data_IF_409742131868
#
_entry.id   IF_409742131868
#
_cell.length_a   1.000
_cell.length_b   1.000
_cell.length_c   1.000
_cell.angle_alpha   90.00
_cell.angle_beta   90.00
_cell.angle_gamma   90.00
#
_symmetry.space_group_name_H-M   'P 1'
#
loop_
_entity.id
_entity.type
_entity.pdbx_description
1 polymer ?
#
# COMPACT_ATOMS: atom_id res chain seq x y z
N UNK A 1 -5.41 -12.50 29.04
CA UNK A 1 -5.05 -13.74 28.13
C UNK A 1 -6.26 -13.51 26.71
N UNK A 2 -5.54 -12.86 25.95
CA UNK A 2 -6.52 -12.91 24.68
C UNK A 2 -6.63 -14.13 24.07
N UNK A 3 -8.08 -15.10 23.48
CA UNK A 3 -8.61 -16.07 23.88
C UNK A 3 -8.32 -16.54 22.00
N UNK A 4 -7.01 -17.13 22.11
CA UNK A 4 -6.38 -17.51 20.58
C UNK A 4 -7.55 -18.01 19.62
N UNK A 5 -8.32 -19.14 19.84
CA UNK A 5 -8.99 -19.79 19.54
C UNK A 5 -10.56 -19.15 18.99
N UNK A 6 -10.79 -17.98 19.20
CA UNK A 6 -11.65 -16.98 19.06
C UNK A 6 -11.20 -15.50 18.11
N UNK A 7 -9.73 -14.95 17.96
CA UNK A 7 -9.19 -14.41 17.27
C UNK A 7 -9.06 -15.13 15.70
N UNK A 8 -8.67 -16.04 15.42
CA UNK A 8 -8.55 -17.04 14.44
C UNK A 8 -9.98 -17.22 13.38
N UNK A 9 -10.93 -17.58 14.18
CA UNK A 9 -12.01 -17.45 12.86
C UNK A 9 -12.17 -15.79 12.73
N UNK A 10 -12.51 -15.13 14.13
CA UNK A 10 -12.68 -13.99 13.77
C UNK A 10 -12.33 -13.10 12.58
N UNK A 11 -10.84 -12.80 12.33
CA UNK A 11 -9.97 -12.75 11.64
C UNK A 11 -10.50 -13.42 10.03
N UNK A 12 -10.60 -14.68 10.09
CA UNK A 12 -11.06 -15.08 8.74
C UNK A 12 -12.21 -14.68 8.65
N UNK A 13 -13.27 -14.54 9.17
CA UNK A 13 -14.62 -14.00 9.13
C UNK A 13 -14.45 -12.47 8.76
N UNK A 14 -13.77 -11.73 9.44
CA UNK A 14 -13.75 -10.58 8.72
C UNK A 14 -13.24 -10.27 7.86
N UNK A 15 -11.92 -10.87 6.77
CA UNK A 15 -11.48 -11.23 5.28
C UNK A 15 -12.74 -11.37 4.34
N UNK A 16 -13.78 -12.48 4.70
CA UNK A 16 -14.41 -12.91 4.14
C UNK A 16 -15.39 -12.44 3.78
N UNK A 17 -15.95 -11.37 4.87
CA UNK A 17 -16.79 -10.13 4.90
C UNK A 17 -16.41 -8.75 3.90
N UNK A 18 -15.10 -8.45 4.19
CA UNK A 18 -15.09 -7.30 3.61
C UNK A 18 -13.64 -7.38 2.85
N UNK A 19 -12.98 -8.50 2.43
CA UNK A 19 -12.56 -8.76 1.44
C UNK A 19 -10.66 -7.90 1.92
N UNK A 20 -10.59 -7.67 2.64
CA UNK A 20 -9.50 -7.12 3.08
C UNK A 20 -8.90 -7.65 4.38
N UNK A 21 -7.49 -7.33 4.89
CA UNK A 21 -7.13 -7.81 6.26
C UNK A 21 -7.37 -6.73 7.65
N UNK A 22 -7.73 -6.86 8.56
CA UNK A 22 -8.24 -5.81 9.81
C UNK A 22 -6.84 -5.35 10.13
N UNK A 23 -7.39 -4.01 10.26
CA UNK A 23 -5.97 -2.94 10.61
C UNK A 23 -6.05 -2.80 12.06
N UNK A 24 -4.44 -2.39 12.19
CA UNK A 24 -4.41 -2.28 13.58
C UNK A 24 -4.44 -0.90 14.03
N UNK A 25 -4.50 0.09 12.77
CA UNK A 25 -5.01 1.67 13.07
C UNK A 25 -5.95 2.27 12.60
N UNK A 26 -7.02 1.75 12.59
CA UNK A 26 -8.44 1.97 12.63
C UNK A 26 -9.29 2.30 13.89
N UNK A 27 -9.92 3.15 13.95
CA UNK A 27 -11.03 3.89 15.21
C UNK A 27 -11.38 2.83 15.91
N UNK A 28 -12.26 1.21 15.42
CA UNK A 28 -12.78 0.27 15.64
C UNK A 28 -12.05 -0.76 16.71
N UNK A 29 -12.35 -0.53 17.92
CA UNK A 29 -12.32 -1.37 18.86
C UNK A 29 -11.48 -2.68 18.19
N UNK A 30 -12.67 -3.32 17.85
CA UNK A 30 -13.32 -4.90 17.17
C UNK A 30 -12.06 -5.15 16.00
N UNK A 31 -12.19 -4.02 14.85
CA UNK A 31 -11.16 -4.01 13.47
C UNK A 31 -9.21 -4.37 14.44
N UNK A 32 -8.89 -3.03 15.37
CA UNK A 32 -7.71 -2.53 15.79
C UNK A 32 -7.52 -4.07 16.60
N UNK A 33 -8.07 -4.49 17.42
CA UNK A 33 -7.94 -6.26 18.39
C UNK A 33 -7.67 -6.97 17.02
N UNK A 34 -8.30 -7.49 16.31
CA UNK A 34 -8.10 -8.34 15.20
C UNK A 34 -6.63 -7.87 14.36
N UNK A 35 -6.30 -6.36 14.48
CA UNK A 35 -5.14 -6.21 13.36
C UNK A 35 -3.82 -6.40 14.19
N UNK A 36 -3.89 -6.10 15.43
CA UNK A 36 -2.50 -6.17 16.50
C UNK A 36 -2.80 -7.69 16.42
N UNK A 37 -3.83 -8.53 16.62
CA UNK A 37 -3.53 -9.98 16.86
C UNK A 37 -3.02 -10.78 15.45
N UNK A 38 -3.52 -10.35 14.16
CA UNK A 38 -2.63 -10.52 13.02
C UNK A 38 -1.16 -10.41 12.63
N UNK A 39 -1.00 -8.94 13.24
CA UNK A 39 0.12 -8.42 13.25
C UNK A 39 1.45 -9.15 14.40
N UNK A 40 0.84 -9.67 15.25
CA UNK A 40 1.68 -10.31 16.37
C UNK A 40 1.76 -11.81 15.95
N UNK A 41 1.50 -12.53 14.81
CA UNK A 41 1.33 -13.87 14.29
C UNK A 41 2.76 -13.68 13.30
N UNK A 42 2.76 -12.29 11.85
CA UNK A 42 3.61 -12.16 11.89
C UNK A 42 4.35 -11.99 12.40
N UNK A 43 5.04 -11.22 13.20
CA UNK A 43 5.84 -10.79 13.94
C UNK A 43 6.21 -12.21 14.65
N UNK A 44 6.34 -13.31 15.15
CA UNK A 44 6.20 -14.71 15.62
C UNK A 44 6.83 -15.08 14.14
N UNK A 45 6.09 -15.26 13.02
CA UNK A 45 6.63 -15.91 11.46
C UNK A 45 8.34 -15.01 11.04
N UNK A 46 8.07 -13.89 11.12
CA UNK A 46 9.90 -13.49 10.96
C UNK A 46 10.57 -13.26 11.87
N UNK A 47 10.40 -13.39 13.47
CA UNK A 47 11.06 -14.12 14.31
C UNK A 47 11.24 -15.40 14.32
N UNK A 48 11.16 -16.35 13.87
CA UNK A 48 11.07 -17.84 14.04
C UNK A 48 10.20 -18.42 15.28
N UNK A 49 9.66 -17.50 15.32
CA UNK A 49 9.23 -17.88 17.15
C UNK A 49 7.75 -18.35 17.06
N UNK A 50 7.47 -18.67 15.29
CA UNK A 50 6.21 -19.53 15.39
C UNK A 50 6.74 -20.67 15.24
N UNK A 51 5.64 -22.17 15.97
CA UNK A 51 5.52 -23.13 16.10
C UNK A 51 4.73 -23.66 14.36
N UNK A 52 4.94 -24.85 14.11
CA UNK A 52 5.11 -25.45 12.62
C UNK A 52 3.55 -25.79 13.15
N UNK A 53 2.81 -26.08 13.91
CA UNK A 53 1.08 -26.50 14.31
C UNK A 53 0.46 -25.33 13.98
N UNK A 54 0.75 -24.33 14.76
CA UNK A 54 0.51 -22.34 14.73
C UNK A 54 0.48 -22.50 13.37
N UNK A 55 1.23 -21.88 12.71
CA UNK A 55 1.64 -22.08 11.25
C UNK A 55 0.03 -22.65 10.58
N UNK A 56 0.51 -24.39 10.65
CA UNK A 56 -0.45 -25.05 9.56
C UNK A 56 -2.00 -24.43 9.77
N UNK A 57 -2.13 -24.30 11.17
CA UNK A 57 -3.63 -23.68 11.28
C UNK A 57 -3.82 -22.50 10.85
N UNK A 58 -3.08 -21.62 11.08
CA UNK A 58 -3.21 -20.25 10.22
C UNK A 58 -3.27 -20.32 8.95
N UNK A 59 -2.06 -21.17 7.70
CA UNK A 59 -2.13 -21.70 7.08
C UNK A 59 -3.87 -21.96 6.26
N UNK A 60 -4.43 -23.21 7.15
CA UNK A 60 -5.62 -23.65 6.96
C UNK A 60 -6.43 -22.67 7.15
N UNK A 61 -6.70 -21.89 7.89
CA UNK A 61 -8.03 -21.21 7.94
C UNK A 61 -7.65 -19.60 7.09
N UNK A 62 -6.51 -19.26 7.19
CA UNK A 62 -6.40 -17.77 6.41
C UNK A 62 -5.72 -17.94 5.43
N UNK A 63 -5.92 -18.49 4.51
CA UNK A 63 -4.34 -18.64 3.19
C UNK A 63 -4.41 -16.64 2.78
N UNK A 64 -2.85 -17.02 2.59
CA UNK A 64 -2.25 -15.69 2.67
C UNK A 64 -2.39 -14.25 3.98
N UNK A 65 -2.36 -15.16 5.01
CA UNK A 65 -2.47 -14.21 6.07
C UNK A 65 -0.89 -13.48 6.37
N UNK A 66 -0.12 -14.60 6.17
CA UNK A 66 1.34 -13.85 5.92
C UNK A 66 1.62 -12.59 5.39
N UNK A 67 0.75 -12.22 4.69
CA UNK A 67 0.27 -10.94 3.88
C UNK A 67 0.70 -9.87 4.56
N UNK A 68 1.46 -9.24 5.19
CA UNK A 68 1.95 -8.07 6.16
C UNK A 68 1.94 -6.81 4.71
N UNK A 69 0.97 -5.78 5.39
CA UNK A 69 1.23 -4.38 5.17
C UNK A 69 2.28 -3.67 4.71
N UNK A 70 3.27 -4.25 5.42
CA UNK A 70 4.87 -4.21 4.87
C UNK A 70 5.16 -5.05 3.87
N UNK A 71 4.59 -6.22 3.66
CA UNK A 71 4.53 -7.06 2.63
C UNK A 71 4.40 -6.39 1.49
N UNK A 72 2.94 -6.16 1.37
CA UNK A 72 2.06 -5.19 0.54
C UNK A 72 2.89 -4.08 -0.13
N UNK A 73 3.09 -3.46 0.96
CA UNK A 73 3.86 -2.51 0.81
C UNK A 73 5.09 -2.26 0.15
N UNK A 74 5.98 -3.27 0.20
CA UNK A 74 7.31 -3.57 -0.29
C UNK A 74 7.77 -4.35 -1.54
N UNK A 75 5.87 -4.88 -2.07
CA UNK A 75 5.86 -5.52 -3.24
C UNK A 75 5.60 -4.15 -4.30
N UNK A 76 4.92 -3.54 -4.01
CA UNK A 76 4.26 -2.28 -4.72
C UNK A 76 5.56 -0.82 -4.59
N UNK A 77 6.39 -1.08 -3.34
CA UNK A 77 7.52 -0.10 -3.48
C UNK A 77 8.85 -1.13 -4.55
N UNK A 78 8.61 -2.14 -4.98
CA UNK A 78 9.77 -3.29 -5.70
C UNK A 78 8.95 -3.01 -6.97
N UNK A 79 7.74 -2.98 -7.14
CA UNK A 79 7.40 -2.47 -8.63
C UNK A 79 7.52 -1.18 -8.83
N UNK A 80 7.78 -0.33 -8.11
CA UNK A 80 7.67 1.22 -8.39
C UNK A 80 9.54 1.75 -8.69
N UNK A 81 10.11 0.61 -7.84
CA UNK A 81 11.43 0.46 -8.03
C UNK A 81 11.96 -0.04 -9.26
N UNK A 82 11.64 -1.00 -9.93
CA UNK A 82 11.26 -1.25 -11.15
C UNK A 82 11.15 -0.61 -11.86
N UNK A 83 10.31 0.11 -12.35
CA UNK A 83 9.95 0.93 -13.14
C UNK A 83 10.42 1.99 -13.37
N UNK A 84 11.26 2.86 -12.18
CA UNK A 84 12.13 3.84 -12.24
C UNK A 84 13.53 3.43 -12.71
N UNK A 85 14.05 2.12 -12.19
CA UNK A 85 15.23 2.11 -12.82
C UNK A 85 14.92 1.56 -14.16
N UNK A 86 13.84 0.99 -14.97
CA UNK A 86 13.74 0.80 -16.11
C UNK A 86 13.84 1.82 -17.00
N UNK A 87 12.96 2.75 -16.64
CA UNK A 87 12.24 3.99 -17.71
C UNK A 87 12.83 5.01 -17.27
N UNK A 88 13.10 5.75 -18.45
CA UNK A 88 13.71 6.79 -18.24
C UNK A 88 12.83 8.34 -18.01
N UNK A 89 11.63 7.62 -17.04
CA UNK A 89 10.86 8.54 -17.36
C UNK A 89 9.82 8.33 -15.98
N UNK A 90 9.81 9.84 -15.19
CA UNK A 90 9.00 9.91 -13.98
C UNK A 90 6.90 9.03 -14.36
N UNK A 91 6.83 8.29 -13.61
CA UNK A 91 5.15 7.14 -13.90
C UNK A 91 4.36 8.61 -13.57
N UNK A 92 3.38 8.46 -14.96
CA UNK A 92 2.24 9.79 -14.82
C UNK A 92 1.48 8.69 -14.55
N UNK A 93 0.58 9.56 -13.67
CA UNK A 93 -1.33 9.16 -13.27
C UNK A 93 -1.99 9.55 -14.25
N UNK A 94 -1.64 10.07 -15.68
CA UNK A 94 -2.89 10.24 -16.74
C UNK A 94 -2.15 8.92 -17.68
N UNK A 95 -1.23 8.14 -17.36
CA UNK A 95 -0.73 6.99 -18.11
C UNK A 95 -2.27 6.40 -18.40
N UNK A 96 -1.97 5.58 -20.16
CA UNK A 96 -2.83 4.58 -20.26
C UNK A 96 -2.63 3.28 -19.79
N UNK A 97 -1.13 3.23 -19.61
CA UNK A 97 -0.95 1.87 -18.82
C UNK A 97 -1.21 2.37 -17.12
N UNK A 98 -2.23 0.94 -17.02
CA UNK A 98 -2.57 0.61 -16.29
C UNK A 98 -1.36 0.34 -14.83
N UNK A 99 -0.52 0.00 -15.05
CA UNK A 99 0.48 0.02 -13.86
C UNK A 99 1.80 1.11 -13.76
N UNK A 100 1.67 1.68 -15.10
CA UNK A 100 2.53 2.97 -14.61
C UNK A 100 1.06 4.29 -13.74
N UNK A 101 0.20 4.05 -14.38
CA UNK A 101 -0.72 4.59 -13.47
C UNK A 101 -0.93 4.54 -12.01
N UNK A 102 -1.00 3.21 -11.36
CA UNK A 102 -0.88 2.56 -10.02
C UNK A 102 0.44 3.30 -9.15
N UNK A 103 1.47 2.82 -10.13
CA UNK A 103 2.63 3.68 -9.75
C UNK A 103 2.88 4.91 -9.43
N UNK A 104 2.13 5.82 -9.83
CA UNK A 104 2.21 7.01 -10.21
C UNK A 104 1.69 7.76 -8.99
N UNK A 105 0.09 7.19 -8.87
CA UNK A 105 -0.70 7.34 -7.55
C UNK A 105 -0.02 6.94 -6.44
N UNK A 106 0.19 5.87 -6.35
CA UNK A 106 0.66 5.52 -5.03
C UNK A 106 2.08 6.09 -4.49
N UNK A 107 3.13 6.47 -5.53
CA UNK A 107 4.61 7.45 -5.26
C UNK A 107 3.79 8.84 -4.67
N UNK A 108 2.77 9.40 -5.01
CA UNK A 108 1.92 10.81 -4.60
C UNK A 108 1.41 10.66 -3.56
N UNK A 109 1.07 9.23 -2.98
CA UNK A 109 0.63 8.99 -1.63
C UNK A 109 1.95 9.09 -0.74
N UNK A 110 2.53 8.28 -0.65
CA UNK A 110 3.67 8.33 -0.17
C UNK A 110 4.47 9.70 0.27
N UNK A 111 4.22 10.46 -0.95
CA UNK A 111 5.04 12.18 -1.08
C UNK A 111 4.66 12.74 -0.33
N UNK A 112 3.04 12.59 -0.07
CA UNK A 112 2.12 13.23 1.05
C UNK A 112 2.07 12.52 2.12
N UNK A 113 2.19 11.93 2.44
CA UNK A 113 2.66 10.64 3.58
C UNK A 113 3.81 11.54 4.45
N UNK A 114 4.71 11.66 3.79
CA UNK A 114 6.33 12.31 3.49
C UNK A 114 6.17 13.57 4.09
N UNK A 115 5.29 14.28 3.58
CA UNK A 115 5.44 15.76 3.60
C UNK A 115 4.64 15.70 4.97
N UNK A 116 3.27 14.76 5.46
CA UNK A 116 2.84 14.91 6.54
C UNK A 116 3.67 14.30 8.07
N UNK A 117 4.55 14.07 7.68
CA UNK A 117 5.70 13.02 8.83
C UNK A 117 4.75 11.89 9.18
N UNK A 118 4.22 11.64 8.49
CA UNK A 118 3.65 10.15 8.58
C UNK A 118 3.57 9.15 8.18
N UNK A 119 5.14 8.86 6.88
CA UNK A 119 5.78 8.27 6.70
C UNK A 119 6.76 7.15 7.64
N UNK A 120 6.22 6.22 7.81
CA UNK A 120 7.45 5.04 8.84
C UNK A 120 9.06 6.00 8.23
N UNK A 121 10.06 5.62 9.19
CA UNK A 121 11.39 6.36 9.07
C UNK A 121 11.85 4.96 7.87
N UNK A 122 11.64 3.84 8.35
CA UNK A 122 11.78 2.71 7.44
C UNK A 122 11.60 2.56 5.91
N UNK A 123 10.47 3.06 6.17
CA UNK A 123 9.82 3.01 4.35
C UNK A 123 10.32 4.15 3.79
N UNK A 124 10.67 5.56 4.14
CA UNK A 124 11.49 6.88 3.69
C UNK A 124 12.57 6.28 3.51
N UNK A 125 13.88 5.64 4.31
CA UNK A 125 15.22 5.32 3.97
C UNK A 125 15.09 4.06 2.77
N UNK A 126 14.29 3.00 2.86
CA UNK A 126 14.22 1.97 1.23
C UNK A 126 14.12 2.80 0.10
N UNK A 127 12.85 3.80 0.00
CA UNK A 127 12.70 4.45 -0.86
C UNK A 127 13.62 5.44 -1.38
N UNK A 128 14.38 5.73 -0.54
CA UNK A 128 15.12 7.10 -1.10
C UNK A 128 16.72 6.10 -1.58
N UNK A 129 16.70 4.76 -1.15
CA UNK A 129 17.76 3.82 -1.14
C UNK A 129 17.47 3.14 -2.69
N UNK A 130 16.08 2.86 -3.31
CA UNK A 130 15.92 2.07 -4.09
C UNK A 130 14.97 2.61 -5.28
N UNK A 131 14.22 3.93 -4.90
CA UNK A 131 13.69 4.18 -6.14
C UNK A 131 14.27 6.02 -6.04
N UNK A 132 15.15 5.86 -7.31
CA UNK A 132 15.90 7.19 -8.14
C UNK A 132 14.96 7.84 -8.07
N UNK A 133 14.38 9.26 -7.94
CA UNK A 133 14.12 10.48 -7.88
C UNK A 133 12.48 9.94 -7.94
N UNK A 134 12.18 9.01 -7.09
CA UNK A 134 10.68 9.26 -6.21
C UNK A 134 10.02 10.36 -5.67
N UNK A 135 10.90 11.52 -5.42
CA UNK A 135 10.29 12.88 -4.96
C UNK A 135 9.89 13.65 -6.03
N UNK A 136 10.00 13.30 -7.11
CA UNK A 136 9.84 14.24 -8.42
C UNK A 136 8.61 14.28 -8.50
N UNK A 137 7.57 15.13 -8.49
CA UNK A 137 6.62 15.30 -9.19
C UNK A 137 6.24 15.48 -11.03
N UNK A 138 5.53 14.70 -11.44
CA UNK A 138 5.37 15.22 -12.79
C UNK A 138 5.32 16.74 -12.87
N UNK A 139 5.51 17.51 -13.54
CA UNK A 139 5.41 19.00 -14.00
C UNK A 139 3.52 18.71 -14.23
N UNK A 140 3.29 19.41 -13.66
CA UNK A 140 1.60 19.74 -13.95
C UNK A 140 1.65 20.64 -15.51
N UNK A 141 1.07 19.84 -16.19
CA UNK A 141 1.09 20.00 -17.55
C UNK A 141 -0.35 20.48 -17.58
N UNK A 142 0.42 22.13 -16.79
CA UNK A 142 -0.87 23.05 -17.21
C UNK A 142 -1.43 22.86 -18.73
N UNK A 143 -2.60 22.12 -19.08
CA UNK A 143 -3.43 22.28 -20.36
C UNK A 143 -4.15 23.66 -19.67
N UNK A 144 -3.48 24.66 -20.66
CA UNK A 144 -4.55 25.77 -20.81
C UNK A 144 -5.38 26.14 -21.62
N UNK A 145 -6.36 25.66 -21.59
CA UNK A 145 -7.89 25.85 -22.08
C UNK A 145 -7.86 26.61 -23.07
N UNK A 146 -7.06 26.57 -24.05
CA UNK A 146 -7.60 27.13 -25.23
C UNK A 146 -8.81 28.03 -25.80
N UNK A 147 -8.68 28.93 -24.73
CA UNK A 147 -9.98 30.09 -25.39
C UNK A 147 -10.04 30.60 -26.49
N UNK A 148 -10.69 29.68 -27.84
CA UNK A 148 -11.02 30.00 -29.02
C UNK A 148 -11.66 31.01 -29.03
N UNK A 149 -11.27 31.96 -29.90
CA UNK A 149 -11.61 33.02 -30.13
C UNK A 149 -13.00 33.06 -30.92
N UNK A 150 -14.39 33.62 -30.41
CA UNK A 150 -15.60 33.27 -31.20
C UNK A 150 -15.45 35.03 -31.84
N UNK A 151 -15.01 34.29 -33.04
CA UNK A 151 -15.51 35.57 -34.10
C UNK A 151 -17.03 35.63 -34.53
N UNK A 152 -16.93 36.76 -34.53
CA UNK A 152 -18.52 37.55 -35.33
C UNK A 152 -18.60 37.02 -36.25
N UNK A 153 -20.34 37.03 -36.66
CA UNK A 153 -20.54 37.42 -37.65
C UNK A 153 -21.77 37.68 -37.62
N UNK A 154 -22.11 39.43 -37.91
CA UNK A 154 -23.63 39.90 -37.82
C UNK A 154 -23.84 39.64 -39.50
N UNK A 155 -25.17 39.44 -39.91
CA UNK A 155 -25.96 39.95 -41.39
C UNK A 155 -27.38 39.55 -40.56
#
# INVERSE_FOLDING_TARGET
MLDERRMLPAVADFYETNHRWPSAVTSSDYERSLGQWLNRQRVALASGAMDDFRRAALDQAIPGWEADPDGIWLDRAREASTFLLTSRAVPSAASSQYNERMIALWLACQQSLHRAGRLREGRFRWLQEHCPGWMRTPAKTLTKKTSGPAGTLNA
#
